data_IF_403289902233
#
_entry.id   IF_403289902233
#
_cell.length_a   1.000
_cell.length_b   1.000
_cell.length_c   1.000
_cell.angle_alpha   90.00
_cell.angle_beta   90.00
_cell.angle_gamma   90.00
#
_symmetry.space_group_name_H-M   'P 1'
#
loop_
_entity.id
_entity.type
_entity.pdbx_description
1 polymer ?
#
# COMPACT_ATOMS: atom_id res chain seq x y z
N UNK A 1 62.69 45.42 66.62
CA UNK A 1 63.42 43.90 66.62
C UNK A 1 63.18 42.93 65.79
N UNK A 2 63.45 42.97 64.28
CA UNK A 2 63.79 42.24 63.77
C UNK A 2 62.75 40.74 63.63
N UNK A 3 62.48 40.32 62.39
CA UNK A 3 62.17 39.22 62.16
C UNK A 3 62.13 38.89 60.49
N UNK A 4 63.09 38.38 59.81
CA UNK A 4 63.18 38.20 58.31
C UNK A 4 62.38 36.95 57.99
N UNK A 5 61.24 36.92 57.06
CA UNK A 5 60.86 36.05 56.54
C UNK A 5 61.09 35.94 54.83
N UNK A 6 61.81 35.38 54.88
CA UNK A 6 61.68 34.39 53.41
C UNK A 6 60.38 34.04 52.68
N UNK A 7 60.47 34.84 51.72
CA UNK A 7 59.81 34.07 50.38
C UNK A 7 60.61 33.71 49.85
N UNK A 8 60.11 32.53 49.68
CA UNK A 8 60.52 31.20 48.59
C UNK A 8 59.09 31.24 47.23
N UNK A 9 59.49 31.74 46.30
CA UNK A 9 58.98 31.74 45.14
C UNK A 9 58.56 30.26 44.80
N UNK A 10 58.10 29.45 44.58
CA UNK A 10 57.78 28.03 43.44
C UNK A 10 56.85 28.40 42.51
N UNK A 11 57.64 28.25 41.30
CA UNK A 11 57.36 28.46 39.93
C UNK A 11 56.63 27.16 39.42
N UNK A 12 55.40 27.29 39.36
CA UNK A 12 54.55 26.14 39.30
C UNK A 12 54.52 26.68 37.39
N UNK A 13 54.87 25.44 37.20
CA UNK A 13 55.09 25.23 35.15
C UNK A 13 53.70 24.92 35.24
N UNK A 14 52.96 25.89 34.44
CA UNK A 14 51.42 25.40 34.12
C UNK A 14 51.52 24.44 32.70
N UNK A 15 51.60 23.22 32.56
CA UNK A 15 51.46 22.70 31.07
C UNK A 15 50.04 22.43 30.94
N UNK A 16 49.63 23.90 30.12
CA UNK A 16 48.43 24.02 29.00
C UNK A 16 48.55 22.57 28.21
N UNK A 17 47.93 21.67 28.41
CA UNK A 17 47.76 20.76 27.32
C UNK A 17 47.01 21.24 26.24
N UNK A 18 47.10 21.88 25.38
CA UNK A 18 45.84 22.38 24.12
C UNK A 18 45.89 21.03 23.71
N UNK A 19 44.69 20.58 23.85
CA UNK A 19 43.95 19.36 23.19
C UNK A 19 43.35 19.76 21.54
N UNK A 20 44.38 20.03 20.38
CA UNK A 20 43.93 20.57 19.32
C UNK A 20 43.25 19.59 18.93
N UNK A 21 41.61 19.80 19.32
CA UNK A 21 40.49 18.75 18.53
C UNK A 21 40.39 19.19 17.04
N UNK A 22 41.02 18.92 16.24
CA UNK A 22 41.17 18.55 15.06
C UNK A 22 39.38 17.65 14.62
N UNK A 23 38.70 19.17 14.81
CA UNK A 23 37.51 19.10 13.97
C UNK A 23 37.46 19.21 12.64
N UNK A 24 37.94 17.72 12.27
CA UNK A 24 37.68 17.53 10.79
C UNK A 24 35.92 17.26 10.88
N UNK A 25 35.61 18.53 9.63
CA UNK A 25 33.82 17.98 9.15
C UNK A 25 34.20 16.52 8.93
N UNK A 26 33.51 15.78 9.28
CA UNK A 26 33.25 14.50 8.86
C UNK A 26 32.34 14.31 7.97
N UNK A 27 32.84 15.19 6.42
CA UNK A 27 31.78 14.94 5.68
C UNK A 27 30.61 13.47 5.54
N UNK A 28 29.36 14.07 5.92
CA UNK A 28 28.16 13.72 5.67
C UNK A 28 28.10 12.39 4.72
N UNK A 29 28.74 11.25 4.82
CA UNK A 29 28.19 10.44 3.70
C UNK A 29 27.27 10.46 2.68
N UNK A 30 27.31 10.20 1.49
CA UNK A 30 25.97 10.91 0.82
C UNK A 30 24.77 9.57 0.95
N UNK A 31 23.63 10.54 0.99
CA UNK A 31 22.81 9.45 1.06
C UNK A 31 22.80 8.09 0.44
N UNK A 32 21.80 7.16 0.86
CA UNK A 32 21.09 6.47 -0.31
C UNK A 32 20.53 6.18 -1.00
N UNK A 33 19.92 6.31 -2.22
CA UNK A 33 18.79 7.09 -3.06
C UNK A 33 18.10 6.18 -3.16
N UNK A 34 16.82 6.10 -2.69
CA UNK A 34 15.75 4.96 -2.93
C UNK A 34 14.87 5.69 -3.81
N UNK A 35 14.35 5.34 -5.27
CA UNK A 35 13.22 6.08 -6.11
C UNK A 35 11.81 5.39 -5.44
N UNK A 36 10.95 5.96 -5.63
CA UNK A 36 9.12 6.18 -4.85
C UNK A 36 8.50 6.60 -6.50
N UNK A 37 7.75 5.22 -7.03
CA UNK A 37 6.42 6.04 -7.58
C UNK A 37 5.58 5.95 -7.37
N UNK A 38 4.68 6.54 -7.68
CA UNK A 38 3.37 7.07 -7.28
C UNK A 38 2.32 8.01 -7.87
N UNK A 39 1.12 8.20 -7.84
CA UNK A 39 0.27 9.10 -8.80
C UNK A 39 0.41 10.55 -7.89
N UNK A 40 1.32 10.95 -7.40
CA UNK A 40 1.52 12.39 -6.65
C UNK A 40 0.59 13.64 -6.94
N UNK A 41 0.03 13.15 -8.22
CA UNK A 41 -0.84 14.78 -8.94
C UNK A 41 -1.81 14.39 -9.32
N UNK A 42 -3.13 14.86 -9.35
CA UNK A 42 -4.23 13.85 -10.28
C UNK A 42 -5.41 13.54 -9.32
N UNK A 43 -6.75 12.58 -9.84
CA UNK A 43 -7.49 12.28 -8.73
C UNK A 43 -7.09 10.68 -8.31
N UNK A 44 -6.04 10.33 -8.15
CA UNK A 44 -5.15 9.48 -7.31
C UNK A 44 -4.40 9.57 -5.90
N UNK A 45 -4.67 11.11 -5.77
CA UNK A 45 -2.98 12.18 -4.93
C UNK A 45 -3.67 11.57 -4.08
N UNK A 46 -4.18 11.45 -2.99
CA UNK A 46 -4.79 11.38 -1.99
C UNK A 46 -4.04 10.03 -1.52
N UNK A 47 -4.55 8.81 -2.50
CA UNK A 47 -4.30 7.56 -2.06
C UNK A 47 -2.72 7.37 -1.91
N UNK A 48 -1.76 8.16 -2.47
CA UNK A 48 -0.53 8.34 -2.93
C UNK A 48 0.28 9.09 -1.88
N UNK A 49 -0.96 10.00 -1.23
CA UNK A 49 -0.06 10.36 -0.24
C UNK A 49 -0.20 10.32 0.96
N UNK A 50 -1.35 9.24 1.50
CA UNK A 50 -1.34 8.15 2.48
C UNK A 50 -0.53 7.10 2.17
N UNK A 51 0.02 6.50 1.02
CA UNK A 51 1.26 5.45 0.70
C UNK A 51 2.36 6.40 1.41
N UNK A 52 2.77 7.66 1.28
CA UNK A 52 3.60 8.13 1.41
C UNK A 52 3.73 8.23 2.16
N UNK A 53 3.44 8.78 3.69
CA UNK A 53 2.93 8.88 4.96
C UNK A 53 3.47 7.68 5.67
N UNK A 54 3.26 6.36 5.38
CA UNK A 54 3.27 5.78 5.94
C UNK A 54 5.16 5.04 5.19
N UNK A 55 5.57 5.05 4.05
CA UNK A 55 6.98 5.03 3.26
C UNK A 55 7.84 6.38 4.60
N UNK A 56 7.44 7.49 4.56
CA UNK A 56 8.24 8.57 5.66
C UNK A 56 8.32 8.14 7.12
N UNK A 57 7.37 7.48 7.71
CA UNK A 57 7.37 6.86 8.91
C UNK A 57 8.90 5.79 9.25
N UNK A 58 8.93 4.88 8.44
CA UNK A 58 9.83 4.15 8.08
C UNK A 58 10.99 4.54 7.91
N UNK A 59 11.01 5.30 6.64
CA UNK A 59 12.73 6.03 6.33
C UNK A 59 13.31 7.16 7.63
N UNK A 60 12.29 7.61 8.51
CA UNK A 60 12.65 8.57 9.55
C UNK A 60 12.73 7.56 10.52
N UNK A 61 12.16 5.96 11.16
CA UNK A 61 12.70 5.19 12.27
C UNK A 61 13.95 4.50 11.69
N UNK A 62 14.64 5.09 10.56
CA UNK A 62 15.82 4.05 9.91
C UNK A 62 16.76 4.98 10.23
N UNK A 63 16.18 6.31 9.83
CA UNK A 63 17.42 7.36 9.86
C UNK A 63 17.72 8.10 11.35
N UNK A 64 16.76 7.76 12.08
CA UNK A 64 17.00 8.18 13.82
C UNK A 64 17.79 7.24 14.14
N UNK A 65 17.87 5.95 13.69
CA UNK A 65 19.22 5.15 14.58
C UNK A 65 20.46 4.90 13.43
N UNK A 66 20.49 5.73 12.76
CA UNK A 66 21.96 5.77 12.08
C UNK A 66 21.72 5.90 10.56
N UNK A 67 21.01 5.39 10.18
CA UNK A 67 20.66 5.11 8.88
C UNK A 67 21.37 3.58 8.39
N UNK A 68 21.50 3.68 7.13
CA UNK A 68 22.35 2.03 6.74
C UNK A 68 23.52 2.38 6.61
N UNK A 69 24.61 1.60 7.28
CA UNK A 69 26.29 1.71 6.92
C UNK A 69 26.79 2.95 7.48
N UNK A 70 25.84 3.85 8.04
CA UNK A 70 26.08 5.44 8.30
C UNK A 70 25.83 5.98 7.53
N UNK A 71 24.96 6.17 6.66
CA UNK A 71 23.86 6.49 5.42
C UNK A 71 22.79 6.94 5.61
N UNK A 72 22.41 8.03 5.89
CA UNK A 72 21.09 8.57 5.68
C UNK A 72 19.99 7.93 4.37
N UNK A 73 19.10 7.32 4.50
CA UNK A 73 18.23 6.83 3.51
C UNK A 73 17.63 8.23 2.62
N UNK A 74 17.67 8.67 1.70
CA UNK A 74 16.48 9.03 1.12
C UNK A 74 16.26 8.78 0.01
N UNK A 75 14.44 9.20 0.14
CA UNK A 75 13.38 8.70 -1.08
C UNK A 75 13.29 9.99 -2.25
N UNK A 76 13.44 9.71 -3.13
CA UNK A 76 13.34 10.43 -4.42
C UNK A 76 12.30 10.01 -5.28
N UNK A 77 11.20 10.75 -5.58
CA UNK A 77 9.38 10.73 -5.93
C UNK A 77 9.84 11.26 -7.18
N UNK A 78 8.95 10.17 -7.98
CA UNK A 78 8.91 9.85 -9.35
C UNK A 78 7.17 10.08 -9.68
N UNK A 79 6.58 11.24 -10.03
CA UNK A 79 5.06 11.57 -10.19
C UNK A 79 5.12 10.28 -11.76
N UNK A 80 3.56 9.47 -11.39
CA UNK A 80 3.57 8.95 -12.46
C UNK A 80 1.74 9.61 -12.97
N UNK A 81 1.20 10.57 -12.56
CA UNK A 81 0.16 10.68 -13.20
C UNK A 81 -1.27 9.55 -13.11
N UNK A 82 -1.50 8.76 -12.47
CA UNK A 82 -1.63 7.29 -12.74
C UNK A 82 -1.62 6.86 -14.50
N UNK A 83 -0.90 7.54 -15.03
CA UNK A 83 -0.11 7.24 -16.52
C UNK A 83 0.61 6.14 -16.65
N UNK A 84 0.77 5.70 -17.96
CA UNK A 84 1.78 4.26 -17.62
C UNK A 84 3.48 5.25 -18.32
N UNK A 85 3.08 5.99 -19.39
CA UNK A 85 3.72 6.74 -20.67
C UNK A 85 4.88 7.74 -19.04
N UNK A 86 4.03 8.43 -18.52
CA UNK A 86 4.17 9.23 -17.33
C UNK A 86 5.47 8.30 -16.16
N UNK A 87 4.72 7.34 -15.76
CA UNK A 87 5.54 6.06 -15.25
C UNK A 87 6.48 5.54 -15.57
N UNK A 88 6.63 5.89 -16.94
CA UNK A 88 7.67 4.74 -17.30
C UNK A 88 8.94 6.06 -17.45
N UNK A 89 8.77 7.71 -17.85
CA UNK A 89 9.50 8.71 -18.19
C UNK A 89 9.91 9.01 -16.44
N UNK A 90 9.60 9.10 -15.17
CA UNK A 90 9.16 8.98 -13.80
C UNK A 90 10.67 8.21 -13.48
N UNK A 91 10.35 6.33 -14.33
CA UNK A 91 11.31 5.45 -13.78
C UNK A 91 12.84 5.40 -14.26
N UNK A 92 12.85 5.96 -15.54
CA UNK A 92 14.00 5.97 -16.24
C UNK A 92 14.76 7.31 -15.87
N UNK A 93 13.81 8.07 -15.44
CA UNK A 93 14.93 9.07 -14.61
C UNK A 93 15.70 9.13 -13.42
N UNK A 94 14.42 7.93 -12.81
CA UNK A 94 15.18 7.78 -11.33
C UNK A 94 16.42 6.97 -11.53
N UNK A 95 16.31 6.00 -12.33
CA UNK A 95 16.91 4.92 -12.40
C UNK A 95 18.55 5.62 -13.36
N UNK A 96 18.59 6.46 -14.34
CA UNK A 96 19.67 6.82 -15.04
C UNK A 96 20.56 8.29 -14.44
N UNK A 97 18.81 9.41 -13.80
CA UNK A 97 19.87 10.77 -13.80
C UNK A 97 19.91 10.80 -11.80
N UNK A 98 19.16 10.13 -11.43
CA UNK A 98 19.01 10.08 -9.51
C UNK A 98 19.41 8.49 -9.36
N UNK A 99 20.40 7.81 -9.57
CA UNK A 99 21.06 6.62 -9.63
C UNK A 99 20.56 6.00 -8.58
N UNK A 100 18.82 5.83 -8.27
CA UNK A 100 18.79 5.07 -7.14
C UNK A 100 18.93 3.73 -7.26
N UNK A 101 19.16 2.96 -6.09
CA UNK A 101 19.45 1.51 -5.97
C UNK A 101 18.68 0.71 -5.77
N UNK A 102 17.13 1.41 -6.00
CA UNK A 102 16.04 0.56 -5.71
C UNK A 102 15.12 1.48 -6.09
N UNK A 103 13.92 0.85 -6.13
CA UNK A 103 12.62 1.45 -7.03
C UNK A 103 11.57 0.73 -5.60
N UNK A 104 11.00 1.83 -4.82
CA UNK A 104 9.50 1.21 -4.32
C UNK A 104 8.02 2.03 -4.81
N UNK A 105 7.46 1.97 -4.08
CA UNK A 105 5.88 2.64 -4.18
C UNK A 105 5.33 1.83 -5.16
N UNK A 106 4.31 2.06 -5.81
CA UNK A 106 3.86 1.88 -7.05
C UNK A 106 2.31 1.58 -6.85
N UNK A 107 1.15 2.30 -7.36
CA UNK A 107 -0.46 2.21 -7.02
C UNK A 107 -0.69 1.47 -8.21
N UNK A 108 -1.05 2.56 -9.42
CA UNK A 108 -1.83 2.04 -10.48
C UNK A 108 -1.32 0.77 -11.21
N UNK A 109 -1.98 -0.21 -11.44
CA UNK A 109 -1.44 -1.82 -11.88
C UNK A 109 -0.75 -1.94 -13.37
N UNK A 110 -1.69 -0.45 -14.48
CA UNK A 110 -1.12 -0.35 -15.22
C UNK A 110 0.18 -0.03 -15.73
N UNK A 111 0.17 1.34 -14.86
CA UNK A 111 1.61 1.79 -14.51
C UNK A 111 2.67 0.88 -14.18
N UNK A 112 2.22 -0.31 -13.36
CA UNK A 112 3.59 -0.60 -12.51
C UNK A 112 4.03 -2.07 -13.47
N UNK A 113 2.83 -2.48 -14.45
CA UNK A 113 3.00 -3.46 -15.55
C UNK A 113 4.45 -2.52 -16.15
N UNK A 114 4.25 -0.90 -16.83
CA UNK A 114 4.88 -0.92 -17.83
C UNK A 114 6.40 -0.75 -17.33
N UNK A 115 6.14 -0.16 -15.93
CA UNK A 115 7.62 0.64 -15.33
C UNK A 115 8.52 -0.47 -14.71
N UNK A 116 7.76 -1.86 -14.51
CA UNK A 116 8.53 -3.00 -13.93
C UNK A 116 9.58 -3.71 -15.29
N UNK A 117 8.82 -3.83 -16.75
CA UNK A 117 9.58 -3.76 -17.70
C UNK A 117 10.85 -3.13 -17.87
N UNK A 118 10.62 -1.79 -17.67
CA UNK A 118 11.57 -0.83 -17.73
C UNK A 118 12.50 -1.07 -16.24
N UNK A 119 12.42 -1.60 -15.29
CA UNK A 119 13.74 -1.80 -14.31
C UNK A 119 14.27 -2.99 -14.26
N UNK A 120 13.51 -4.70 -15.18
CA UNK A 120 14.13 -5.50 -15.87
C UNK A 120 14.80 -4.93 -16.64
N UNK A 121 14.67 -4.53 -17.49
CA UNK A 121 15.74 -4.20 -18.61
C UNK A 121 16.96 -3.42 -18.00
N UNK A 122 16.88 -2.54 -17.07
CA UNK A 122 17.82 -2.16 -16.39
C UNK A 122 18.47 -2.17 -15.44
N UNK A 123 17.61 -3.15 -15.14
CA UNK A 123 18.63 -4.41 -14.04
C UNK A 123 18.77 -3.88 -12.84
N UNK A 124 17.47 -3.04 -12.73
CA UNK A 124 16.95 -1.85 -11.25
C UNK A 124 16.24 -3.03 -10.39
N UNK A 125 15.98 -3.59 -9.09
CA UNK A 125 15.14 -3.75 -8.44
C UNK A 125 13.99 -3.24 -8.36
N UNK A 126 12.87 -2.69 -8.19
CA UNK A 126 11.71 -2.77 -8.25
C UNK A 126 10.98 -3.67 -7.26
N UNK A 127 9.96 -3.02 -5.76
CA UNK A 127 9.37 -3.51 -4.98
C UNK A 127 8.29 -2.87 -5.20
N UNK A 128 6.78 -3.42 -5.65
CA UNK A 128 5.39 -3.04 -5.70
C UNK A 128 5.15 -2.83 -4.70
N UNK A 129 4.36 -2.03 -4.04
CA UNK A 129 3.52 -1.47 -2.82
C UNK A 129 2.09 -2.11 -2.93
N UNK A 130 1.48 -1.54 -3.63
CA UNK A 130 -0.23 -1.41 -4.09
C UNK A 130 -0.51 -1.83 -5.08
N UNK A 131 -0.39 -2.15 -6.12
CA UNK A 131 -0.71 -2.33 -7.50
C UNK A 131 -0.78 -3.89 -7.34
N UNK A 132 -2.19 -4.72 -8.08
CA UNK A 132 -2.46 -6.00 -7.88
C UNK A 132 -2.58 -6.90 -8.77
N UNK A 133 -2.57 -6.22 -9.72
CA UNK A 133 -2.40 -6.93 -11.07
C UNK A 133 -1.42 -7.97 -11.14
N UNK A 134 -1.98 -9.18 -11.57
CA UNK A 134 -1.04 -10.43 -11.33
C UNK A 134 -0.08 -10.39 -12.47
N UNK A 135 -0.41 -9.44 -13.61
CA UNK A 135 1.07 -9.38 -14.74
C UNK A 135 2.28 -9.16 -14.19
N UNK A 136 2.17 -8.46 -13.15
CA UNK A 136 3.15 -7.23 -12.71
C UNK A 136 4.29 -8.53 -12.44
N UNK A 137 3.92 -9.29 -11.48
CA UNK A 137 5.00 -10.67 -11.42
C UNK A 137 5.26 -11.37 -12.12
N UNK A 138 4.14 -12.22 -12.39
CA UNK A 138 3.90 -13.22 -13.63
C UNK A 138 4.31 -13.63 -14.91
N UNK A 139 5.34 -12.19 -15.24
CA UNK A 139 6.39 -12.16 -16.58
C UNK A 139 7.55 -12.96 -16.20
N UNK A 140 8.07 -13.50 -14.42
CA UNK A 140 9.27 -14.02 -14.93
C UNK A 140 10.28 -13.20 -14.29
N UNK A 141 10.18 -11.85 -14.16
CA UNK A 141 11.25 -11.27 -14.26
C UNK A 141 11.82 -10.65 -13.03
N UNK A 142 13.15 -10.84 -12.94
CA UNK A 142 14.17 -11.33 -11.95
C UNK A 142 14.46 -10.15 -10.69
N UNK A 143 14.23 -8.67 -11.36
CA UNK A 143 14.30 -7.77 -10.85
C UNK A 143 13.05 -7.26 -9.82
N UNK A 144 11.83 -7.49 -10.28
CA UNK A 144 10.14 -7.60 -9.82
C UNK A 144 9.90 -8.09 -8.90
N UNK A 145 9.74 -7.32 -7.55
CA UNK A 145 8.97 -7.83 -6.39
C UNK A 145 7.70 -7.51 -5.86
N UNK A 146 6.55 -7.85 -5.19
CA UNK A 146 5.86 -7.08 -4.85
C UNK A 146 5.01 -7.63 -3.35
N UNK A 147 5.32 -6.47 -2.32
CA UNK A 147 4.47 -6.45 -1.47
C UNK A 147 3.66 -6.70 -0.76
N UNK A 148 2.52 -6.14 -1.62
CA UNK A 148 0.93 -6.12 -1.65
C UNK A 148 0.36 -8.03 -2.13
N UNK A 149 -0.44 -8.46 -1.84
CA UNK A 149 -1.28 -9.56 -2.35
C UNK A 149 -1.61 -9.08 -4.03
N UNK A 150 -1.73 -10.18 -5.00
CA UNK A 150 -2.67 -9.99 -5.82
C UNK A 150 -3.77 -9.81 -6.03
N UNK A 151 -4.78 -9.64 -7.28
CA UNK A 151 -6.04 -9.98 -7.25
C UNK A 151 -6.66 -10.93 -7.18
N UNK A 152 -5.61 -12.23 -7.19
CA UNK A 152 -6.38 -13.94 -6.67
C UNK A 152 -6.19 -13.90 -5.45
N UNK A 153 -4.79 -13.50 -4.30
CA UNK A 153 -4.99 -13.85 -3.20
C UNK A 153 -6.00 -12.60 -2.87
N UNK A 154 -6.28 -11.31 -3.11
CA UNK A 154 -7.25 -10.32 -2.88
C UNK A 154 -8.67 -11.05 -2.26
N UNK A 155 -9.25 -12.13 -3.82
CA UNK A 155 -10.49 -12.54 -3.93
C UNK A 155 -10.60 -13.71 -3.42
N UNK A 156 -9.49 -14.57 -2.43
CA UNK A 156 -9.50 -15.96 -2.43
C UNK A 156 -10.48 -15.93 -0.94
N UNK A 157 -10.56 -15.14 -0.30
CA UNK A 157 -11.95 -15.22 0.97
C UNK A 157 -12.79 -14.56 0.66
N UNK A 158 -12.79 -13.89 -0.32
CA UNK A 158 -14.20 -13.59 -0.96
C UNK A 158 -14.88 -15.18 -1.66
N UNK A 159 -13.84 -15.03 -2.14
CA UNK A 159 -14.41 -16.51 -2.97
C UNK A 159 -14.88 -17.54 -2.29
N UNK A 160 -14.16 -17.65 -1.21
CA UNK A 160 -14.55 -18.93 -0.58
C UNK A 160 -16.18 -18.81 0.34
N UNK A 161 -16.26 -16.94 0.49
CA UNK A 161 -17.35 -16.75 1.51
C UNK A 161 -18.76 -16.87 0.20
N UNK A 162 -18.55 -16.49 -1.02
CA UNK A 162 -19.76 -16.91 -1.93
C UNK A 162 -20.18 -17.82 -2.38
N UNK A 163 -19.40 -19.14 -2.38
CA UNK A 163 -19.49 -20.33 -2.44
C UNK A 163 -20.40 -20.55 -0.95
N UNK A 164 -19.65 -20.50 0.28
CA UNK A 164 -20.63 -21.41 0.98
C UNK A 164 -21.62 -20.54 1.83
N UNK A 165 -21.33 -19.22 1.88
CA UNK A 165 -22.49 -18.27 2.84
C UNK A 165 -23.42 -17.66 1.58
N UNK A 166 -22.94 -16.73 0.42
CA UNK A 166 -23.74 -15.77 -0.10
C UNK A 166 -24.58 -16.97 -1.49
N UNK A 167 -23.96 -17.85 -1.97
CA UNK A 167 -24.51 -18.20 -3.62
C UNK A 167 -25.24 -17.69 -3.86
N UNK A 168 -24.74 -16.55 -4.91
CA UNK A 168 -25.51 -15.95 -5.66
C UNK A 168 -25.77 -16.60 -6.61
N UNK A 169 -27.06 -16.02 -7.33
CA UNK A 169 -27.77 -16.78 -8.60
C UNK A 169 -27.36 -16.01 -10.07
N UNK A 170 -27.32 -14.52 -9.59
CA UNK A 170 -27.05 -13.94 -10.33
C UNK A 170 -25.62 -12.91 -9.62
N UNK A 171 -24.65 -12.23 -10.59
CA UNK A 171 -24.35 -11.53 -10.76
C UNK A 171 -23.83 -10.46 -12.02
N UNK A 172 -23.44 -9.20 -11.73
CA UNK A 172 -23.14 -7.90 -13.05
C UNK A 172 -21.65 -7.64 -12.20
N UNK A 173 -20.72 -6.98 -13.44
CA UNK A 173 -19.54 -6.23 -12.78
C UNK A 173 -19.57 -4.37 -13.55
N UNK A 174 -19.68 -4.12 -12.77
CA UNK A 174 -18.98 -3.02 -13.07
C UNK A 174 -17.28 -2.29 -12.69
N UNK A 175 -16.74 -2.28 -13.60
CA UNK A 175 -15.25 -1.67 -13.43
C UNK A 175 -14.25 -1.01 -14.07
N UNK A 176 -13.63 -0.52 -13.47
CA UNK A 176 -12.64 0.63 -14.05
C UNK A 176 -11.96 0.11 -15.29
N UNK A 177 -12.05 0.49 -16.48
CA UNK A 177 -11.05 0.54 -17.58
C UNK A 177 -9.83 0.47 -17.47
N UNK A 178 -9.35 -0.74 -16.99
CA UNK A 178 -7.87 -0.27 -16.90
C UNK A 178 -7.64 -2.18 -16.34
N UNK A 179 -6.01 -2.34 -16.37
CA UNK A 179 -5.69 -3.84 -15.73
C UNK A 179 -5.99 -3.65 -14.94
N UNK A 180 -6.29 -2.96 -13.45
CA UNK A 180 -6.54 -3.38 -12.28
C UNK A 180 -8.32 -3.86 -12.67
N UNK A 181 -9.21 -3.18 -13.40
CA UNK A 181 -10.42 -3.51 -13.22
C UNK A 181 -10.55 -4.66 -14.05
N UNK A 182 -9.93 -5.04 -15.35
CA UNK A 182 -9.91 -6.11 -16.10
C UNK A 182 -9.48 -7.44 -15.85
N UNK A 183 -8.66 -7.37 -14.71
CA UNK A 183 -7.71 -8.44 -14.32
C UNK A 183 -8.55 -8.59 -13.01
N UNK A 184 -9.57 -7.68 -12.33
CA UNK A 184 -10.52 -8.64 -11.67
C UNK A 184 -11.46 -8.69 -11.77
N UNK A 185 -12.24 -8.24 -13.21
CA UNK A 185 -13.36 -8.64 -13.37
C UNK A 185 -13.00 -10.20 -14.08
N UNK A 186 -12.02 -10.44 -14.58
CA UNK A 186 -11.77 -12.10 -15.10
C UNK A 186 -11.56 -12.96 -14.36
N UNK A 187 -11.44 -12.70 -12.95
CA UNK A 187 -11.31 -13.67 -11.27
C UNK A 187 -12.35 -13.51 -11.20
N UNK A 188 -13.35 -12.56 -11.28
CA UNK A 188 -14.68 -13.07 -10.33
C UNK A 188 -15.29 -13.66 -11.91
N UNK A 189 -15.24 -13.09 -12.68
CA UNK A 189 -15.95 -14.28 -14.15
C UNK A 189 -15.68 -15.10 -13.55
N UNK A 190 -14.29 -15.81 -13.54
CA UNK A 190 -14.33 -17.19 -13.19
C UNK A 190 -14.62 -17.93 -12.00
N UNK A 191 -14.52 -17.20 -11.19
CA UNK A 191 -15.58 -17.68 -9.58
C UNK A 191 -16.88 -17.44 -9.30
N UNK A 192 -17.75 -16.93 -10.67
CA UNK A 192 -19.37 -16.62 -11.18
C UNK A 192 -19.56 -18.09 -11.50
N UNK A 193 -18.85 -18.43 -12.59
CA UNK A 193 -18.76 -19.30 -13.64
C UNK A 193 -18.74 -20.72 -12.46
N UNK A 194 -17.81 -20.88 -11.48
CA UNK A 194 -17.36 -21.58 -11.04
C UNK A 194 -18.49 -22.46 -9.84
N UNK A 195 -19.41 -21.10 -9.20
CA UNK A 195 -20.31 -21.80 -8.61
C UNK A 195 -21.48 -21.12 -8.92
N UNK A 196 -21.89 -21.09 -10.50
CA UNK A 196 -22.96 -21.60 -11.30
C UNK A 196 -23.90 -20.28 -11.27
N UNK A 197 -23.22 -18.86 -11.20
CA UNK A 197 -23.88 -17.83 -10.80
C UNK A 197 -24.26 -17.69 -12.54
N UNK A 198 -25.26 -16.93 -12.69
CA UNK A 198 -25.41 -16.10 -14.22
C UNK A 198 -25.05 -15.11 -14.21
N UNK A 199 -24.16 -14.24 -15.43
CA UNK A 199 -23.76 -13.38 -15.61
C UNK A 199 -24.23 -12.49 -16.10
N UNK A 200 -24.99 -11.31 -15.99
CA UNK A 200 -26.02 -10.59 -16.43
C UNK A 200 -25.51 -9.09 -17.28
N UNK A 201 -24.28 -8.68 -16.79
CA UNK A 201 -23.70 -7.47 -17.64
C UNK A 201 -22.49 -7.45 -16.97
N UNK A 202 -21.75 -6.84 -17.65
CA UNK A 202 -20.10 -6.45 -17.80
C UNK A 202 -20.00 -4.90 -17.89
N UNK A 203 -20.12 -3.64 -17.42
CA UNK A 203 -20.25 -2.53 -17.32
C UNK A 203 -18.82 -1.98 -17.26
N UNK A 204 -18.57 -0.82 -17.87
CA UNK A 204 -17.34 -0.10 -17.68
C UNK A 204 -17.61 1.30 -17.33
N UNK A 205 -16.49 1.89 -16.61
CA UNK A 205 -15.67 3.26 -16.68
C UNK A 205 -14.76 3.82 -16.90
N UNK A 206 -14.41 5.13 -16.90
CA UNK A 206 -13.33 5.13 -16.94
C UNK A 206 -12.90 6.12 -15.78
N UNK A 207 -10.88 6.18 -15.57
CA UNK A 207 -10.96 6.56 -14.42
C UNK A 207 -10.73 8.32 -14.26
N UNK A 208 -11.85 8.73 -13.60
CA UNK A 208 -12.08 10.40 -13.31
C UNK A 208 -13.46 10.74 -13.64
N UNK A 209 -14.07 9.84 -14.48
CA UNK A 209 -15.63 9.69 -14.30
C UNK A 209 -16.36 9.97 -13.40
N UNK A 210 -17.73 10.39 -12.92
CA UNK A 210 -18.22 11.54 -12.19
C UNK A 210 -19.69 11.17 -12.14
N UNK A 211 -19.96 10.32 -13.41
CA UNK A 211 -21.49 10.18 -13.02
C UNK A 211 -21.62 8.19 -13.81
N UNK A 212 -22.28 7.82 -12.92
CA UNK A 212 -22.55 6.80 -13.13
C UNK A 212 -24.15 5.97 -13.43
N UNK A 213 -24.82 6.71 -13.63
CA UNK A 213 -26.10 7.28 -13.71
C UNK A 213 -26.94 6.01 -14.62
N UNK A 214 -25.80 5.84 -16.10
CA UNK A 214 -26.24 5.43 -16.87
C UNK A 214 -26.36 3.40 -16.58
N UNK A 215 -24.96 2.99 -15.93
CA UNK A 215 -24.07 1.69 -16.06
C UNK A 215 -25.48 1.12 -14.65
N UNK A 216 -25.23 2.78 -13.27
CA UNK A 216 -26.49 1.95 -12.47
C UNK A 216 -27.87 1.93 -12.81
N UNK A 217 -28.65 2.63 -13.85
CA UNK A 217 -29.82 2.09 -14.34
C UNK A 217 -29.96 0.91 -14.77
N UNK A 218 -28.75 0.66 -15.75
CA UNK A 218 -28.72 -0.76 -16.56
C UNK A 218 -28.64 -2.17 -15.58
N UNK A 219 -28.03 -1.69 -14.14
CA UNK A 219 -27.79 -2.76 -12.86
C UNK A 219 -29.45 -2.88 -12.50
N UNK A 220 -30.08 -2.11 -11.83
CA UNK A 220 -31.37 -1.86 -11.31
C UNK A 220 -32.42 -2.64 -12.21
N UNK A 221 -32.14 -2.30 -13.11
CA UNK A 221 -33.06 -2.87 -14.30
C UNK A 221 -33.03 -4.60 -14.37
N UNK A 222 -31.52 -5.18 -14.54
CA UNK A 222 -31.28 -6.50 -13.86
C UNK A 222 -31.24 -6.70 -12.69
N UNK A 223 -31.27 -6.52 -11.91
CA UNK A 223 -31.55 -6.77 -10.29
C UNK A 223 -30.60 -8.24 -9.77
N UNK A 224 -28.95 -7.46 -10.02
CA UNK A 224 -28.20 -8.76 -9.95
C UNK A 224 -28.15 -9.00 -8.23
N UNK A 225 -28.01 -10.56 -7.59
CA UNK A 225 -27.52 -10.37 -6.67
C UNK A 225 -26.57 -9.70 -5.67
N UNK A 226 -25.26 -9.64 -6.77
CA UNK A 226 -24.18 -9.40 -6.39
C UNK A 226 -23.85 -8.04 -7.20
N UNK A 227 -23.09 -7.60 -7.24
CA UNK A 227 -22.67 -6.68 -8.42
C UNK A 227 -21.13 -6.39 -7.74
N UNK A 228 -20.36 -6.91 -8.21
CA UNK A 228 -18.89 -7.21 -8.17
C UNK A 228 -18.40 -5.29 -9.14
N UNK A 229 -17.92 -4.61 -8.05
CA UNK A 229 -17.55 -3.30 -8.35
C UNK A 229 -15.43 -2.53 -8.03
N UNK A 230 -15.13 -2.93 -9.06
CA UNK A 230 -13.42 -2.31 -9.23
C UNK A 230 -13.42 -0.61 -9.39
N UNK A 231 -13.29 -0.43 -8.29
CA UNK A 231 -13.32 1.14 -8.66
C UNK A 231 -12.62 1.48 -7.48
N UNK A 232 -11.70 2.38 -8.00
CA UNK A 232 -10.56 3.78 -6.91
C UNK A 232 -11.75 4.38 -6.09
N UNK A 233 -11.36 4.91 -5.26
CA UNK A 233 -11.37 5.30 -4.36
C UNK A 233 -13.23 6.07 -4.35
N UNK A 234 -12.35 7.54 -5.22
CA UNK A 234 -13.31 8.25 -5.46
C UNK A 234 -14.83 7.67 -5.94
N UNK A 235 -14.09 7.00 -7.05
CA UNK A 235 -15.84 6.55 -8.19
C UNK A 235 -16.37 5.46 -7.04
N UNK A 236 -15.89 4.84 -6.76
CA UNK A 236 -16.49 3.75 -5.52
C UNK A 236 -17.43 4.81 -4.64
N UNK A 237 -17.15 5.88 -4.15
CA UNK A 237 -17.52 6.60 -3.22
C UNK A 237 -18.87 7.06 -4.25
N UNK A 238 -18.81 7.86 -5.58
CA UNK A 238 -19.85 7.79 -5.92
C UNK A 238 -20.93 7.49 -6.78
N UNK A 239 -20.02 6.19 -6.81
CA UNK A 239 -21.27 5.06 -7.08
C UNK A 239 -22.35 4.97 -6.32
N UNK A 240 -21.54 4.62 -5.10
CA UNK A 240 -22.58 4.47 -4.02
C UNK A 240 -23.45 5.26 -3.57
N UNK A 241 -23.11 6.90 -3.46
CA UNK A 241 -24.36 7.97 -3.97
C UNK A 241 -24.98 7.93 -4.48
N UNK A 242 -25.11 7.24 -5.83
CA UNK A 242 -25.61 7.85 -7.13
C UNK A 242 -26.72 6.02 -6.79
N UNK A 243 -26.34 5.12 -6.30
CA UNK A 243 -26.84 3.98 -6.31
C UNK A 243 -28.42 4.49 -5.70
N UNK A 244 -27.52 5.24 -4.15
CA UNK A 244 -29.07 5.54 -3.13
C UNK A 244 -29.84 6.64 -3.90
N UNK A 245 -29.72 7.56 -4.90
CA UNK A 245 -29.70 8.52 -5.90
C UNK A 245 -31.10 7.48 -6.86
N UNK A 246 -30.59 6.73 -6.89
CA UNK A 246 -31.11 5.64 -7.80
C UNK A 246 -32.55 4.36 -7.41
N UNK A 247 -32.47 4.88 -6.56
CA UNK A 247 -32.73 3.45 -5.06
C UNK A 247 -32.57 2.24 -5.71
N UNK A 248 -31.26 2.21 -6.09
CA UNK A 248 -30.95 0.57 -6.27
C UNK A 248 -29.71 -0.15 -5.40
N UNK A 249 -30.45 -1.44 -5.12
CA UNK A 249 -29.74 -2.28 -4.00
C UNK A 249 -29.08 -3.70 -4.46
N UNK A 250 -28.21 -3.38 -4.08
CA UNK A 250 -27.42 -4.74 -4.41
C UNK A 250 -26.42 -5.08 -3.71
N UNK A 251 -25.78 -6.39 -3.46
CA UNK A 251 -24.43 -6.98 -2.36
C UNK A 251 -23.15 -6.21 -3.52
N UNK A 252 -22.97 -5.31 -3.36
CA UNK A 252 -21.64 -4.44 -3.28
C UNK A 252 -20.26 -5.04 -2.95
N UNK A 253 -19.59 -5.68 -3.82
CA UNK A 253 -18.09 -6.30 -3.12
C UNK A 253 -17.29 -5.74 -4.67
N UNK A 254 -16.56 -5.05 -3.63
CA UNK A 254 -14.75 -4.45 -4.13
C UNK A 254 -13.83 -4.73 -3.39
N UNK A 255 -12.55 -3.74 -3.65
CA UNK A 255 -11.54 -3.95 -2.98
C UNK A 255 -10.56 -3.10 -2.86
N UNK A 256 -9.61 -3.03 -2.19
CA UNK A 256 -8.37 -2.17 -2.02
C UNK A 256 -9.43 -0.94 -1.59
N UNK A 257 -9.36 0.16 -2.18
CA UNK A 257 -9.51 1.68 -2.24
C UNK A 257 -10.75 2.06 -1.79
N UNK A 258 -11.78 0.93 -1.60
CA UNK A 258 -13.22 0.98 -1.00
C UNK A 258 -13.20 1.21 0.41
N UNK A 259 -12.44 0.96 1.08
CA UNK A 259 -12.70 0.23 2.58
C UNK A 259 -11.58 1.25 2.97
N UNK A 260 -11.08 2.56 2.44
CA UNK A 260 -10.13 3.97 3.19
C UNK A 260 -10.72 4.42 4.07
N UNK A 261 -10.69 4.82 5.00
CA UNK A 261 -11.17 6.22 5.77
C UNK A 261 -11.58 7.43 4.50
N UNK A 262 -10.86 7.67 3.37
CA UNK A 262 -11.47 8.78 2.79
C UNK A 262 -12.57 8.09 1.52
N UNK A 263 -12.67 7.16 1.62
CA UNK A 263 -13.95 6.60 1.02
C UNK A 263 -15.40 6.64 2.28
N UNK A 264 -15.18 5.94 3.77
CA UNK A 264 -16.00 6.48 4.20
C UNK A 264 -16.63 7.84 4.61
N UNK A 265 -15.30 8.76 4.75
CA UNK A 265 -16.00 10.61 4.83
C UNK A 265 -17.10 10.27 3.20
N UNK A 266 -16.29 10.04 2.02
CA UNK A 266 -17.17 10.68 0.62
C UNK A 266 -18.28 9.79 0.69
N UNK A 267 -18.42 8.73 1.12
CA UNK A 267 -19.58 7.71 0.97
C UNK A 267 -20.55 7.90 1.99
N UNK A 268 -19.69 8.17 3.13
CA UNK A 268 -20.61 8.67 4.25
C UNK A 268 -21.52 6.95 5.03
N UNK A 269 -22.88 7.39 5.49
CA UNK A 269 -23.37 5.85 5.20
C UNK A 269 -24.18 5.33 4.12
N UNK A 270 -24.22 5.76 2.68
CA UNK A 270 -24.58 5.22 1.54
C UNK A 270 -23.37 3.79 1.39
N UNK A 271 -22.18 3.42 2.12
CA UNK A 271 -21.23 2.53 2.24
C UNK A 271 -21.70 1.17 2.65
N UNK A 272 -23.13 1.47 3.40
CA UNK A 272 -23.66 0.55 4.39
C UNK A 272 -23.70 -1.00 3.67
N UNK A 273 -23.29 -1.95 4.34
CA UNK A 273 -23.33 -3.37 3.40
C UNK A 273 -22.35 -3.44 2.26
N UNK A 274 -21.25 -2.74 2.20
CA UNK A 274 -20.59 -2.53 1.11
C UNK A 274 -19.92 -3.79 1.41
N UNK A 275 -18.80 -4.83 0.78
CA UNK A 275 -18.68 -5.92 1.20
C UNK A 275 -16.76 -5.79 0.03
N UNK A 276 -15.79 -6.94 0.76
CA UNK A 276 -15.16 -7.25 0.20
C UNK A 276 -13.78 -7.72 0.74
N UNK A 277 -12.23 -7.67 0.38
CA UNK A 277 -11.10 -7.94 1.22
C UNK A 277 -10.29 -6.69 1.80
N UNK A 278 -9.93 -7.05 2.46
CA UNK A 278 -9.19 -6.10 3.51
C UNK A 278 -7.76 -6.11 4.03
N UNK A 279 -6.88 -5.52 4.23
CA UNK A 279 -5.75 -5.90 4.68
C UNK A 279 -5.76 -4.55 5.68
N UNK A 280 -6.50 -3.66 6.44
CA UNK A 280 -7.19 -2.30 6.83
C UNK A 280 -6.47 -2.52 8.73
N UNK A 281 -5.29 -2.17 9.32
CA UNK A 281 -4.45 -1.75 9.63
C UNK A 281 -5.39 -2.08 11.19
N UNK A 282 -6.61 -1.54 11.44
CA UNK A 282 -7.50 -1.56 12.47
C UNK A 282 -8.28 -2.41 12.84
N UNK A 283 -8.24 -3.88 11.88
CA UNK A 283 -8.68 -4.99 12.05
C UNK A 283 -8.13 -5.83 12.46
N UNK A 284 -6.46 -5.32 12.73
CA UNK A 284 -5.22 -6.62 13.06
C UNK A 284 -4.34 -6.21 14.94
N UNK A 285 -5.35 -4.99 15.03
CA UNK A 285 -4.82 -4.40 16.45
C UNK A 285 -4.62 -5.50 17.60
N UNK A 286 -4.86 -6.50 17.69
CA UNK A 286 -4.44 -7.62 18.32
C UNK A 286 -2.51 -8.07 17.93
N UNK A 287 -2.28 -7.93 17.08
CA UNK A 287 -0.77 -7.85 16.44
C UNK A 287 -0.22 -7.21 16.99
N UNK A 288 1.17 -7.35 17.86
CA UNK A 288 1.40 -6.31 18.37
C UNK A 288 2.61 -5.43 17.45
N UNK A 289 2.81 -6.12 16.45
CA UNK A 289 3.85 -4.84 15.57
C UNK A 289 2.45 -4.22 14.56
N UNK A 290 1.39 -4.30 14.28
CA UNK A 290 0.01 -3.64 13.98
C UNK A 290 -0.21 -2.20 15.10
N UNK A 291 -0.09 -2.88 16.32
CA UNK A 291 -0.37 -1.63 17.11
C UNK A 291 0.57 -1.05 17.52
N UNK A 292 1.52 -1.33 17.52
CA UNK A 292 3.14 -0.36 17.88
C UNK A 292 3.37 0.41 16.41
N UNK A 293 3.14 0.19 15.27
CA UNK A 293 2.83 0.92 13.85
C UNK A 293 1.49 2.04 14.12
N UNK A 294 0.84 1.57 14.17
CA UNK A 294 -0.58 2.15 14.53
C UNK A 294 -0.04 3.55 15.65
N UNK A 295 0.32 3.52 16.68
CA UNK A 295 0.69 4.32 17.50
C UNK A 295 1.81 5.19 17.16
N UNK A 296 2.79 4.37 16.20
CA UNK A 296 4.13 5.48 16.16
C UNK A 296 3.25 6.35 14.79
N UNK A 297 2.26 5.97 14.01
CA UNK A 297 1.47 7.15 12.85
C UNK A 297 0.73 7.70 13.61
N UNK A 298 0.16 7.27 14.57
CA UNK A 298 -0.71 8.64 15.23
C UNK A 298 0.15 9.91 15.97
N UNK A 299 1.27 9.14 16.51
CA UNK A 299 2.09 10.28 17.10
C UNK A 299 2.45 11.12 16.20
N UNK A 300 3.36 10.87 15.20
CA UNK A 300 3.89 11.43 13.75
C UNK A 300 3.31 12.05 13.30
N UNK A 301 1.34 11.81 12.87
CA UNK A 301 0.38 12.66 12.12
C UNK A 301 -0.46 12.89 12.54
N UNK A 302 -0.18 13.40 13.89
CA UNK A 302 -1.80 14.27 14.56
C UNK A 302 -2.82 13.67 14.67
N UNK A 303 -2.67 12.33 15.40
CA UNK A 303 -3.94 11.44 15.68
C UNK A 303 -4.56 11.08 14.47
N UNK A 304 -4.25 11.18 13.49
CA UNK A 304 -4.97 10.87 12.09
C UNK A 304 -4.31 8.95 11.96
N UNK A 305 -5.32 8.14 11.82
CA UNK A 305 -5.36 6.83 11.91
C UNK A 305 -4.67 6.37 10.24
N UNK A 306 -3.84 5.40 10.11
CA UNK A 306 -3.34 4.75 9.17
C UNK A 306 -4.32 4.03 8.71
N UNK A 307 -4.83 4.13 7.22
CA UNK A 307 -5.12 2.85 6.31
C UNK A 307 -4.11 2.00 5.61
N UNK A 308 -4.96 1.33 4.92
CA UNK A 308 -4.19 0.04 4.15
C UNK A 308 -3.22 0.56 3.58
N UNK A 309 -3.16 2.18 2.87
CA UNK A 309 -2.04 2.54 1.84
C UNK A 309 -0.95 3.18 2.61
N UNK A 310 -1.15 3.19 3.82
CA UNK A 310 0.06 4.37 4.74
C UNK A 310 0.41 2.53 5.47
N UNK A 311 0.31 1.21 6.08
CA UNK A 311 0.67 0.00 6.29
C UNK A 311 1.34 -0.63 5.21
N UNK A 312 0.99 -0.41 3.63
CA UNK A 312 1.89 -1.09 2.58
C UNK A 312 2.75 -0.09 2.22
N UNK A 313 2.51 0.86 2.54
CA UNK A 313 3.65 2.13 2.15
C UNK A 313 5.13 1.64 3.11
N UNK A 314 4.59 1.67 4.19
CA UNK A 314 5.67 1.28 5.86
C UNK A 314 6.22 0.12 5.51
N UNK A 315 5.31 -0.93 5.29
CA UNK A 315 6.20 -2.17 5.01
C UNK A 315 6.97 -2.48 3.46
N UNK A 316 6.53 -1.67 2.23
CA UNK A 316 7.58 -1.75 1.72
C UNK A 316 8.88 -1.15 1.57
N UNK A 317 8.79 -0.06 2.05
CA UNK A 317 10.17 0.23 2.26
C UNK A 317 11.02 -0.17 3.32
N UNK A 318 10.66 -0.63 4.98
CA UNK A 318 11.24 -1.57 5.67
C UNK A 318 11.33 -2.62 4.72
N UNK A 319 11.00 -3.47 3.78
CA UNK A 319 11.22 -4.43 3.82
C UNK A 319 12.72 -4.29 2.02
N UNK A 320 12.51 -2.84 1.24
CA UNK A 320 13.97 -2.07 0.96
C UNK A 320 15.01 -2.51 2.08
N UNK A 321 14.82 -1.76 3.03
CA UNK A 321 15.93 -1.20 3.85
C UNK A 321 16.33 -2.74 4.40
N UNK A 322 15.84 -3.09 4.55
CA UNK A 322 15.97 -5.25 5.50
C UNK A 322 16.99 -5.30 4.17
N UNK A 323 16.74 -5.76 3.18
CA UNK A 323 17.46 -6.01 1.64
C UNK A 323 18.46 -5.28 1.61
N UNK A 324 18.71 -3.65 1.94
CA UNK A 324 20.09 -2.97 1.40
C UNK A 324 20.74 -3.33 2.91
N UNK A 325 20.18 -3.04 3.96
CA UNK A 325 21.23 -3.99 5.46
C UNK A 325 22.04 -4.90 5.33
N UNK A 326 21.16 -6.36 4.42
CA UNK A 326 21.81 -7.78 4.20
C UNK A 326 22.42 -7.69 3.12
N UNK A 327 22.70 -6.77 2.43
CA UNK A 327 24.22 -7.01 1.23
C UNK A 327 25.14 -6.62 2.48
N UNK A 328 25.38 -6.35 3.62
CA UNK A 328 26.15 -6.14 4.55
C UNK A 328 27.29 -5.00 3.93
N UNK A 329 27.28 -4.52 2.73
CA UNK A 329 27.79 -3.02 2.27
C UNK A 329 27.31 -2.95 1.23
N UNK A 330 27.60 -1.50 0.75
CA UNK A 330 27.62 -1.31 -0.68
C UNK A 330 28.93 -0.71 -1.23
N UNK A 331 29.18 -1.47 -2.56
CA UNK A 331 30.41 -0.99 -3.10
C UNK A 331 30.65 0.28 -3.46
N UNK A 332 29.56 0.98 -4.28
CA UNK A 332 29.56 2.07 -4.94
C UNK A 332 29.46 1.98 -6.55
N UNK A 333 29.49 0.81 -6.92
CA UNK A 333 29.31 -0.50 -8.30
C UNK A 333 27.75 -0.13 -8.14
N UNK A 334 26.76 0.65 -8.90
CA UNK A 334 25.50 0.66 -9.01
C UNK A 334 25.09 -0.62 -9.23
N UNK A 335 25.89 -1.45 -10.58
CA UNK A 335 25.47 -2.75 -11.44
C UNK A 335 25.40 -3.76 -9.93
N UNK A 336 26.57 -4.09 -9.64
CA UNK A 336 26.95 -4.88 -8.47
C UNK A 336 25.77 -4.65 -6.88
N UNK A 337 25.87 -3.38 -6.67
CA UNK A 337 25.09 -3.20 -5.36
C UNK A 337 23.20 -3.42 -5.83
N UNK A 338 22.62 -3.08 -6.82
CA UNK A 338 21.14 -3.68 -7.22
C UNK A 338 21.40 -4.95 -7.38
N UNK A 339 22.40 -5.90 -7.78
CA UNK A 339 22.42 -7.69 -8.20
C UNK A 339 22.25 -7.61 -6.57
N UNK A 340 23.13 -7.36 -5.85
CA UNK A 340 23.28 -7.53 -4.22
C UNK A 340 21.83 -7.63 -4.07
N UNK A 341 21.53 -6.36 -3.86
CA UNK A 341 20.09 -6.27 -3.10
C UNK A 341 18.97 -7.22 -4.03
N UNK A 342 18.97 -7.18 -5.49
CA UNK A 342 17.74 -8.57 -5.71
C UNK A 342 18.38 -9.44 -4.98
N UNK A 343 19.65 -10.01 -4.99
CA UNK A 343 19.43 -11.32 -4.04
C UNK A 343 19.00 -11.30 -3.07
N UNK A 344 19.41 -10.64 -1.75
CA UNK A 344 18.55 -10.52 -0.77
C UNK A 344 16.86 -10.51 -0.73
N UNK A 345 16.62 -9.07 -1.49
CA UNK A 345 14.67 -9.24 -1.99
C UNK A 345 14.29 -10.77 -2.32
N UNK A 346 15.02 -11.89 -2.95
CA UNK A 346 14.71 -13.06 -3.06
C UNK A 346 14.71 -14.03 -1.80
N UNK A 347 15.30 -13.76 -0.90
CA UNK A 347 15.74 -14.48 0.16
C UNK A 347 14.85 -13.39 1.58
N UNK A 348 13.81 -12.52 1.32
CA UNK A 348 13.06 -11.75 2.10
C UNK A 348 12.36 -12.41 3.17
N UNK A 349 12.50 -12.83 4.43
CA UNK A 349 11.34 -13.60 5.37
C UNK A 349 11.04 -12.15 6.43
N UNK A 350 10.51 -11.50 6.55
CA UNK A 350 10.09 -10.56 7.49
C UNK A 350 8.92 -10.39 8.23
N UNK A 351 8.42 -10.65 9.25
CA UNK A 351 7.10 -9.83 9.95
C UNK A 351 6.72 -8.18 9.89
N UNK A 352 5.98 -8.21 9.16
CA UNK A 352 5.12 -6.93 8.78
C UNK A 352 3.90 -6.53 9.25
N UNK A 353 3.46 -5.02 9.01
CA UNK A 353 1.97 -4.48 9.17
C UNK A 353 0.84 -5.94 9.28
N UNK A 354 0.85 -6.30 7.58
CA UNK A 354 0.44 -7.29 7.11
C UNK A 354 0.67 -8.57 6.84
N UNK A 355 1.36 -8.88 8.35
CA UNK A 355 1.85 -10.12 7.96
C UNK A 355 3.45 -10.57 7.59
N UNK A 356 3.74 -11.54 7.63
CA UNK A 356 4.93 -12.09 7.06
C UNK A 356 5.09 -11.80 6.08
N UNK A 357 6.01 -11.36 5.38
CA UNK A 357 6.53 -11.45 3.52
C UNK A 357 7.71 -12.06 3.37
N UNK A 358 7.16 -12.95 2.50
CA UNK A 358 8.22 -13.95 1.58
C UNK A 358 8.05 -13.58 0.82
N UNK A 359 8.33 -14.17 -0.77
CA UNK A 359 8.65 -13.62 -1.65
C UNK A 359 8.25 -15.27 -2.47
N UNK A 360 7.45 -15.71 -3.37
CA UNK A 360 7.72 -16.62 -3.94
C UNK A 360 8.80 -16.68 -5.37
N UNK A 361 8.78 -17.60 -6.32
CA UNK A 361 9.86 -17.44 -7.29
C UNK A 361 9.81 -16.63 -8.37
N UNK A 362 8.38 -15.44 -8.66
CA UNK A 362 8.43 -14.79 -9.55
C UNK A 362 8.30 -13.12 -8.57
N UNK A 363 8.51 -13.33 -7.45
CA UNK A 363 8.85 -12.12 -6.61
C UNK A 363 7.56 -11.49 -6.07
N UNK A 364 6.47 -12.44 -5.96
CA UNK A 364 5.32 -11.88 -5.41
C UNK A 364 5.41 -12.43 -4.12
N UNK A 365 4.77 -11.61 -2.78
CA UNK A 365 4.36 -12.09 -2.00
C UNK A 365 3.54 -13.25 -1.42
N UNK A 366 3.53 -14.45 -0.95
CA UNK A 366 2.64 -15.51 -1.06
C UNK A 366 1.64 -15.81 0.28
N UNK A 367 2.17 -15.30 1.18
CA UNK A 367 1.95 -15.34 2.49
C UNK A 367 0.77 -14.57 3.27
N UNK A 368 0.81 -13.53 2.52
CA UNK A 368 -0.45 -12.15 2.91
C UNK A 368 -1.68 -12.71 2.52
N UNK A 369 -2.69 -12.82 3.88
CA UNK A 369 -3.95 -13.10 3.36
C UNK A 369 -5.10 -12.27 4.11
N UNK A 370 -5.73 -11.26 2.84
CA UNK A 370 -6.91 -10.67 3.08
C UNK A 370 -7.86 -11.01 4.05
N UNK A 371 -8.72 -10.66 4.91
CA UNK A 371 -9.83 -10.58 5.05
C UNK A 371 -10.83 -10.27 4.70
N UNK A 372 -12.31 -11.40 4.27
CA UNK A 372 -13.48 -10.48 4.11
C UNK A 372 -14.14 -9.95 4.57
N UNK A 373 -14.36 -8.47 4.07
CA UNK A 373 -14.55 -7.12 5.50
C UNK A 373 -16.58 -7.05 4.77
N UNK A 374 -16.73 -6.14 5.51
CA UNK A 374 -18.06 -5.45 5.78
C UNK A 374 -18.12 -4.49 5.99
N UNK A 375 -18.76 -3.57 5.63
CA UNK A 375 -19.09 -1.94 5.83
C UNK A 375 -20.61 -2.22 6.82
N UNK A 376 -20.21 -1.74 8.32
CA UNK A 376 -21.47 -1.52 8.39
C UNK A 376 -21.48 -0.28 9.54
N UNK A 377 -22.83 0.53 9.60
CA UNK A 377 -23.40 1.47 10.20
C UNK A 377 -23.46 1.45 11.50
N UNK A 378 -22.44 2.13 12.39
CA UNK A 378 -22.26 1.84 14.23
C UNK A 378 -22.57 3.18 14.57
N UNK A 379 -23.80 3.40 15.58
CA UNK A 379 -23.60 4.95 15.96
C UNK A 379 -23.39 6.11 14.65
N UNK A 380 -23.96 6.13 13.44
CA UNK A 380 -24.17 6.89 12.36
C UNK A 380 -23.00 6.90 11.58
N UNK A 381 -21.75 5.91 12.48
CA UNK A 381 -20.82 5.92 11.63
C UNK A 381 -20.45 4.61 10.28
N UNK A 382 -19.77 4.63 9.13
CA UNK A 382 -19.45 3.47 8.54
C UNK A 382 -18.38 2.78 9.42
N UNK A 383 -18.50 1.56 10.24
CA UNK A 383 -17.23 0.88 10.40
C UNK A 383 -16.47 -0.42 9.68
N UNK A 384 -15.48 -0.44 9.44
CA UNK A 384 -15.19 -2.40 8.84
C UNK A 384 -15.26 -3.17 9.90
N UNK A 385 -15.62 -4.18 9.69
CA UNK A 385 -15.61 -5.49 9.93
C UNK A 385 -15.18 -6.66 9.26
N UNK A 386 -14.20 -7.73 10.08
CA UNK A 386 -14.08 -8.79 9.27
C UNK A 386 -15.28 -9.37 9.71
N UNK A 387 -16.20 -10.45 8.83
CA UNK A 387 -17.15 -11.30 8.54
C UNK A 387 -16.77 -12.55 8.17
N UNK A 388 -15.42 -13.13 7.57
CA UNK A 388 -15.17 -14.30 7.39
C UNK A 388 -13.94 -14.22 7.45
N UNK A 389 -13.01 -15.60 7.74
CA UNK A 389 -13.89 -16.92 8.54
C UNK A 389 -14.47 -16.63 9.95
N UNK A 390 -15.53 -17.40 9.88
CA UNK A 390 -16.69 -17.19 11.07
C UNK A 390 -15.92 -16.92 12.73
N UNK A 391 -14.72 -17.93 12.65
CA UNK A 391 -13.83 -18.04 13.97
C UNK A 391 -13.20 -16.36 14.16
N UNK A 392 -13.02 -15.55 12.96
CA UNK A 392 -12.01 -14.57 12.93
C UNK A 392 -13.15 -13.38 12.97
N UNK A 393 -14.25 -13.84 12.92
CA UNK A 393 -15.42 -12.61 12.35
C UNK A 393 -15.46 -11.54 13.69
N UNK A 394 -15.10 -10.55 13.26
CA UNK A 394 -15.40 -9.97 14.62
C UNK A 394 -17.24 -8.63 14.27
N UNK A 395 -17.78 -9.16 13.34
CA UNK A 395 -19.57 -9.26 13.31
C UNK A 395 -20.37 -10.25 12.47
N UNK A 396 -21.27 -10.02 12.47
CA UNK A 396 -22.35 -11.34 11.58
C UNK A 396 -22.69 -10.57 10.44
N UNK A 397 -22.51 -11.18 9.44
CA UNK A 397 -22.75 -10.57 7.42
C UNK A 397 -24.13 -9.94 8.09
N UNK A 398 -24.44 -8.77 7.15
CA UNK A 398 -25.69 -8.57 6.90
C UNK A 398 -25.83 -8.33 5.73
N UNK A 399 -27.45 -8.55 5.24
CA UNK A 399 -27.90 -8.70 3.94
C UNK A 399 -28.33 -6.75 3.70
N UNK A 400 -28.15 -6.55 2.67
CA UNK A 400 -28.35 -4.83 2.29
C UNK A 400 -29.93 -4.91 2.22
N UNK A 401 -30.31 -3.96 2.97
CA UNK A 401 -31.47 -3.53 3.12
C UNK A 401 -32.24 -2.43 2.40
N UNK A 402 -33.58 -2.30 1.71
CA UNK A 402 -33.72 -1.00 0.76
C UNK A 402 -33.34 0.00 1.75
N UNK A 403 -33.49 1.21 0.76
CA UNK A 403 -32.89 2.48 1.39
C UNK A 403 -33.53 3.04 2.45
N UNK A 404 -34.26 3.07 2.61
CA UNK A 404 -35.40 3.19 3.61
C UNK A 404 -36.00 2.64 4.58
N UNK A 405 -35.37 1.56 4.99
CA UNK A 405 -34.92 0.59 5.81
C UNK A 405 -33.45 0.94 6.54
N UNK A 406 -32.37 1.52 5.75
CA UNK A 406 -31.12 1.82 6.67
C UNK A 406 -31.40 2.44 7.62
N UNK A 407 -30.72 2.73 9.00
CA UNK A 407 -29.77 3.42 10.19
C UNK A 407 -29.21 4.73 9.34
N UNK A 408 -29.86 5.26 9.09
CA UNK A 408 -29.21 7.13 9.05
C UNK A 408 -27.98 6.81 10.10
#
# INVERSE_FOLDING_TARGET
MKGKSLLKTVLGTVLCLAIFIYGGTVKAADPIPVGILGPFTGSLAFNAEEMKKGMGLAVDEVNAKGGLFGRKVELIYGDTEAKPDKGVAAVKKLITRDKVLVVGGGYASSVNIATSEVCQNEKTPIVVAIAISPTITARGFDYVFRTSPNSPQFLAGMNDWLEKVKKPKTVAFLMENTDYGRDGEKIWSAQAKKIGAKELAHLYFEIGDTDFTTQISKLRELKPDVTFNIASTTEAALIQKQAKELNFVTQWIGVGGQFTEAFFKMAGTMCQYAMGSSLEPTLAMKNPIVADFVKRYEAKYQKARPGIFSSQGYDNIMVIMDAIKRTTKLTGDLDKDRDAIRDTLKKTSIEMTQGKIEFDKTGQVYTVVPSPVQVQVVDGKPQLFIIYPLDRAGSAYQEPLPWDKRKS
#
